data_IF_757872609705
#
_entry.id   IF_757872609705
#
_cell.length_a   1.000
_cell.length_b   1.000
_cell.length_c   1.000
_cell.angle_alpha   90.00
_cell.angle_beta   90.00
_cell.angle_gamma   90.00
#
_symmetry.space_group_name_H-M   'P 1'
#
loop_
_entity.id
_entity.type
_entity.pdbx_description
1 polymer ?
#
# COMPACT_ATOMS: atom_id res chain seq x y z
N UNK A 1 -9.68 12.84 0.71
CA UNK A 1 -7.99 13.51 0.88
C UNK A 1 -8.05 14.24 -0.71
N UNK A 2 -7.03 14.94 -0.64
CA UNK A 2 -6.73 15.78 -1.76
C UNK A 2 -5.11 15.96 -2.04
N UNK A 3 -4.54 16.25 -3.01
CA UNK A 3 -3.54 16.70 -3.30
C UNK A 3 -1.99 15.11 -2.79
N UNK A 4 -3.01 13.75 -3.04
CA UNK A 4 -2.44 12.84 -2.78
C UNK A 4 -0.95 12.55 -3.23
N UNK A 5 -0.04 12.20 -2.80
CA UNK A 5 1.46 11.57 -3.12
C UNK A 5 1.23 10.18 -2.56
N UNK A 6 1.31 9.07 -3.10
CA UNK A 6 1.56 7.59 -2.94
C UNK A 6 2.88 7.35 -3.59
N UNK A 7 3.96 6.35 -1.72
CA UNK A 7 5.03 6.22 -1.78
C UNK A 7 4.80 4.96 -1.66
N UNK A 8 5.78 3.59 -1.50
CA UNK A 8 5.93 2.65 -1.26
C UNK A 8 7.17 2.73 0.47
N UNK A 9 6.62 2.50 1.36
CA UNK A 9 7.26 2.32 2.36
C UNK A 9 7.81 1.18 3.03
N UNK A 10 7.50 0.24 2.83
CA UNK A 10 7.88 -1.24 2.97
C UNK A 10 7.70 -2.37 1.82
N UNK A 11 8.84 -2.81 1.56
CA UNK A 11 8.50 -4.27 0.35
C UNK A 11 9.36 -5.30 1.22
N UNK A 12 8.49 -6.65 1.53
CA UNK A 12 9.20 -7.70 1.49
C UNK A 12 10.33 -8.32 0.44
N UNK A 13 11.35 -9.20 0.46
CA UNK A 13 12.23 -9.67 -0.20
C UNK A 13 11.51 -9.98 -1.23
N UNK A 14 10.33 -11.21 -1.05
CA UNK A 14 9.51 -12.29 -1.86
C UNK A 14 8.88 -11.38 -2.59
N UNK A 15 9.15 -9.99 -3.03
CA UNK A 15 8.64 -9.80 -4.26
C UNK A 15 9.44 -9.71 -5.71
N UNK A 16 10.80 -9.70 -4.70
CA UNK A 16 11.77 -10.01 -5.87
C UNK A 16 12.41 -11.04 -6.65
N UNK A 17 11.42 -12.05 -5.76
CA UNK A 17 11.49 -13.48 -6.08
C UNK A 17 10.65 -14.07 -6.93
N UNK A 18 11.64 -15.07 -8.14
CA UNK A 18 11.10 -15.38 -9.29
C UNK A 18 9.70 -16.04 -9.17
N UNK A 19 9.52 -16.81 -8.26
CA UNK A 19 8.57 -17.80 -7.58
C UNK A 19 7.72 -17.53 -6.72
N UNK A 20 7.60 -16.26 -6.16
CA UNK A 20 6.68 -15.56 -5.27
C UNK A 20 5.50 -14.87 -6.50
N UNK A 21 4.47 -15.05 -5.90
CA UNK A 21 2.89 -15.14 -6.88
C UNK A 21 2.15 -14.14 -6.08
N UNK A 22 2.25 -14.01 -4.96
CA UNK A 22 1.24 -13.18 -3.86
C UNK A 22 2.42 -12.50 -2.70
N UNK A 23 2.55 -11.23 -2.23
CA UNK A 23 3.02 -10.42 -1.51
C UNK A 23 2.11 -8.98 -0.99
N UNK A 24 2.38 -9.12 0.33
CA UNK A 24 1.87 -7.44 0.42
C UNK A 24 3.28 -6.37 0.23
N UNK A 25 2.85 -5.58 0.43
CA UNK A 25 3.33 -4.13 0.22
C UNK A 25 3.10 -2.95 1.54
N UNK A 26 3.87 -2.37 2.17
CA UNK A 26 3.34 -0.95 2.80
C UNK A 26 3.42 0.43 2.01
N UNK A 27 2.75 0.92 1.84
CA UNK A 27 2.50 2.40 1.08
C UNK A 27 1.80 3.36 2.60
N UNK A 28 2.92 4.34 1.81
CA UNK A 28 2.33 5.83 2.13
C UNK A 28 1.59 6.63 1.78
N UNK A 29 0.33 6.59 1.96
CA UNK A 29 -0.43 7.71 1.57
C UNK A 29 0.32 9.31 2.01
N UNK A 30 0.39 10.15 1.41
CA UNK A 30 0.53 11.49 2.00
C UNK A 30 -0.42 12.65 1.03
N UNK A 31 -1.10 13.76 2.07
CA UNK A 31 -2.23 14.28 0.93
C UNK A 31 -3.00 15.50 2.39
N UNK A 32 -3.65 16.07 1.70
CA UNK A 32 -4.77 16.91 2.50
C UNK A 32 -6.18 16.53 2.77
N UNK A 33 -6.31 16.71 4.12
CA UNK A 33 -7.83 16.35 4.63
C UNK A 33 -7.96 17.88 5.35
N UNK A 34 -8.82 18.11 5.07
CA UNK A 34 -9.72 19.36 5.45
C UNK A 34 -8.80 20.60 5.41
N UNK A 35 -7.87 20.86 4.50
CA UNK A 35 -6.57 21.83 4.26
C UNK A 35 -5.24 21.38 5.30
N UNK A 36 -5.66 20.13 6.01
CA UNK A 36 -4.20 19.61 6.87
C UNK A 36 -3.75 18.49 6.35
N UNK A 37 -2.26 18.51 6.66
CA UNK A 37 -1.52 17.48 6.28
C UNK A 37 -2.05 16.14 6.68
N UNK A 38 -1.57 15.18 6.10
CA UNK A 38 -2.84 14.05 6.67
C UNK A 38 -1.88 12.77 5.83
N UNK A 39 -1.74 11.36 6.74
CA UNK A 39 -0.58 10.68 6.42
C UNK A 39 -1.98 9.15 6.56
N UNK A 40 -2.34 8.52 5.63
CA UNK A 40 -2.52 7.01 5.60
C UNK A 40 -2.23 6.05 4.89
N UNK A 41 -1.36 5.16 5.94
CA UNK A 41 -0.69 4.03 5.45
C UNK A 41 -1.68 2.95 5.48
N UNK A 42 -1.05 2.21 4.68
CA UNK A 42 -2.28 1.10 3.62
C UNK A 42 -0.99 0.09 3.13
N UNK A 43 -1.57 -1.36 3.55
CA UNK A 43 -1.06 -2.30 2.84
C UNK A 43 -1.77 -3.30 1.86
N UNK A 44 -0.98 -3.67 0.93
CA UNK A 44 -1.76 -3.65 -0.35
C UNK A 44 -1.44 -5.27 -0.70
N UNK A 45 -2.34 -5.98 -0.97
CA UNK A 45 -1.90 -7.54 -1.47
C UNK A 45 -1.69 -7.31 -2.57
N UNK A 46 -0.79 -7.63 -3.48
CA UNK A 46 -0.59 -7.56 -4.94
C UNK A 46 -0.17 -9.61 -5.01
N UNK A 47 -0.97 -9.49 -6.25
CA UNK A 47 -0.79 -10.92 -6.89
C UNK A 47 -0.31 -10.64 -8.00
N UNK A 48 0.86 -11.61 -8.65
CA UNK A 48 1.59 -11.59 -9.56
C UNK A 48 0.55 -12.34 -10.90
N UNK A 49 0.48 -12.14 -11.83
CA UNK A 49 0.06 -12.29 -13.22
C UNK A 49 1.21 -11.65 -14.54
N UNK A 50 1.61 -12.92 -14.46
CA UNK A 50 2.77 -13.18 -15.73
C UNK A 50 4.02 -12.11 -15.84
N UNK A 51 4.02 -11.05 -15.84
CA UNK A 51 5.13 -10.26 -15.82
C UNK A 51 4.38 -8.83 -14.85
N UNK A 52 3.12 -8.69 -14.54
CA UNK A 52 2.80 -7.47 -13.72
C UNK A 52 2.46 -8.06 -12.47
N UNK A 53 2.20 -7.15 -11.65
CA UNK A 53 1.55 -7.06 -9.95
C UNK A 53 0.17 -6.44 -10.02
N UNK A 54 -1.21 -7.12 -9.55
CA UNK A 54 -2.35 -6.66 -9.91
C UNK A 54 -2.23 -6.57 -8.10
N UNK A 55 -3.26 -5.19 -7.86
CA UNK A 55 -3.78 -5.09 -6.05
C UNK A 55 -4.95 -5.86 -6.43
N UNK A 56 -4.79 -6.92 -5.93
CA UNK A 56 -6.09 -7.63 -5.17
C UNK A 56 -7.23 -7.19 -3.58
N UNK A 57 -5.93 -6.39 -2.83
CA UNK A 57 -6.69 -6.14 -1.36
C UNK A 57 -6.00 -4.88 -1.07
N UNK A 58 -7.12 -3.93 -0.43
CA UNK A 58 -6.48 -2.33 -0.10
C UNK A 58 -6.71 -2.73 1.77
N UNK A 59 -5.51 -3.29 2.68
CA UNK A 59 -6.40 -2.95 3.88
C UNK A 59 -5.70 -2.12 4.55
N UNK A 60 -6.95 -1.21 5.33
CA UNK A 60 -5.88 -0.58 6.53
C UNK A 60 -5.13 -0.87 7.39
N UNK A 61 -4.09 -0.02 8.29
CA UNK A 61 -2.85 -0.78 9.01
C UNK A 61 -3.42 -0.96 10.28
N UNK A 62 -3.21 -1.92 10.89
CA UNK A 62 -4.10 -2.49 11.67
C UNK A 62 -3.90 -1.85 13.06
N UNK A 63 -4.15 -0.24 13.31
CA UNK A 63 -4.43 0.39 14.24
C UNK A 63 -5.19 1.74 14.60
N UNK A 64 -6.21 2.09 12.98
CA UNK A 64 -6.63 3.07 12.78
C UNK A 64 -8.14 2.73 12.80
N UNK A 65 -8.85 2.19 13.84
CA UNK A 65 -10.28 2.15 14.39
C UNK A 65 -10.53 3.91 13.94
N UNK A 66 -11.20 4.30 13.25
CA UNK A 66 -11.82 5.43 13.50
C UNK A 66 -12.89 5.84 14.07
N UNK A 67 -12.64 5.90 15.59
CA UNK A 67 -13.70 5.81 16.69
C UNK A 67 -14.20 7.61 16.61
#
# INVERSE_FOLDING_TARGET
MTDVTMSIDEIDIDFFRKFTDDVTVIVKMEGLRGGRDWVDDRTIRLVKRGKSWIIVEILPEKGRIEQ
#
